data_IF_172541832854
#
_entry.id   IF_172541832854
#
_cell.length_a   1.000
_cell.length_b   1.000
_cell.length_c   1.000
_cell.angle_alpha   90.00
_cell.angle_beta   90.00
_cell.angle_gamma   90.00
#
_symmetry.space_group_name_H-M   'P 1'
#
loop_
_entity.id
_entity.type
_entity.pdbx_description
1 polymer ?
2 non-polymer ?
3 non-polymer ?
4 non-polymer ?
5 non-polymer ?
6 non-polymer ?
7 non-polymer ?
8 water ?
#
# COMPACT_ATOMS: atom_id res chain seq x y z
N UNK A 6 5.09 5.34 18.73
CA UNK A 6 5.21 6.78 18.34
C UNK A 6 6.07 6.97 17.09
N UNK A 7 6.00 5.98 16.20
CA UNK A 7 6.66 6.05 14.91
C UNK A 7 5.91 5.19 13.92
N UNK A 8 5.91 5.62 12.67
CA UNK A 8 5.35 4.80 11.61
C UNK A 8 6.31 3.66 11.31
N UNK A 9 5.86 2.41 11.47
CA UNK A 9 6.81 1.29 11.41
C UNK A 9 7.46 1.17 10.02
N UNK A 10 6.77 1.59 8.97
CA UNK A 10 7.35 1.48 7.63
C UNK A 10 8.40 2.54 7.44
N UNK A 11 8.12 3.75 7.90
CA UNK A 11 9.13 4.79 7.81
C UNK A 11 10.35 4.40 8.62
N UNK A 12 10.15 3.70 9.75
CA UNK A 12 11.28 3.27 10.57
C UNK A 12 12.14 2.23 9.85
N UNK A 13 11.52 1.26 9.17
CA UNK A 13 12.29 0.37 8.30
C UNK A 13 13.19 1.15 7.35
N UNK A 14 12.57 2.06 6.60
CA UNK A 14 13.30 2.85 5.63
C UNK A 14 14.44 3.65 6.26
N UNK A 15 14.15 4.33 7.37
CA UNK A 15 15.16 5.14 8.04
C UNK A 15 16.30 4.28 8.57
N UNK A 16 16.04 3.00 8.85
CA UNK A 16 17.04 2.10 9.36
C UNK A 16 17.67 1.25 8.27
N UNK A 17 17.38 1.55 7.01
CA UNK A 17 18.09 0.92 5.92
C UNK A 17 17.55 -0.42 5.46
N UNK A 18 16.30 -0.74 5.75
CA UNK A 18 15.70 -1.97 5.26
C UNK A 18 14.36 -1.71 4.60
N UNK A 19 13.91 -2.61 3.73
CA UNK A 19 12.57 -2.47 3.15
C UNK A 19 11.53 -2.93 4.15
N UNK A 20 10.26 -2.73 3.77
CA UNK A 20 9.10 -3.13 4.54
C UNK A 20 8.35 -4.22 3.78
N UNK A 21 7.85 -5.21 4.52
CA UNK A 21 7.01 -6.29 4.03
C UNK A 21 5.64 -6.13 4.67
N UNK A 22 4.59 -6.16 3.85
CA UNK A 22 3.24 -5.88 4.34
C UNK A 22 2.27 -6.97 3.93
N UNK A 23 1.26 -7.14 4.76
CA UNK A 23 0.14 -7.99 4.42
C UNK A 23 -0.86 -7.24 3.57
N UNK A 24 -1.89 -7.98 3.15
CA UNK A 24 -2.86 -7.44 2.20
C UNK A 24 -4.19 -8.11 2.46
N UNK A 25 -5.20 -7.32 2.87
CA UNK A 25 -6.45 -7.88 3.32
C UNK A 25 -7.59 -7.47 2.39
N UNK A 26 -8.28 -8.45 1.81
CA UNK A 26 -9.54 -8.23 1.10
C UNK A 26 -10.72 -8.75 1.89
N UNK A 27 -10.48 -9.40 3.08
CA UNK A 27 -11.63 -9.90 3.83
C UNK A 27 -11.92 -8.96 5.00
N UNK A 28 -13.16 -8.51 5.18
CA UNK A 28 -13.45 -7.68 6.35
C UNK A 28 -13.31 -8.46 7.63
N UNK A 29 -12.95 -7.75 8.69
CA UNK A 29 -13.07 -8.30 10.03
C UNK A 29 -11.81 -8.04 10.81
N UNK A 30 -11.88 -8.09 12.14
CA UNK A 30 -10.75 -7.72 12.99
C UNK A 30 -9.89 -8.88 13.42
N UNK A 31 -10.42 -10.10 13.44
CA UNK A 31 -9.67 -11.19 14.06
C UNK A 31 -8.47 -11.57 13.22
N UNK A 32 -8.67 -11.76 11.92
CA UNK A 32 -7.51 -12.10 11.08
C UNK A 32 -6.61 -10.90 10.89
N UNK A 33 -7.17 -9.69 10.92
CA UNK A 33 -6.34 -8.51 10.81
C UNK A 33 -5.33 -8.44 11.96
N UNK A 34 -5.80 -8.63 13.20
CA UNK A 34 -4.90 -8.65 14.36
C UNK A 34 -3.93 -9.80 14.26
N UNK A 35 -4.42 -10.98 13.90
CA UNK A 35 -3.55 -12.14 13.88
C UNK A 35 -2.44 -11.97 12.85
N UNK A 36 -2.77 -11.45 11.67
CA UNK A 36 -1.71 -11.25 10.67
C UNK A 36 -0.76 -10.13 11.08
N UNK A 37 -1.29 -9.10 11.72
CA UNK A 37 -0.45 -7.98 12.17
C UNK A 37 0.60 -8.43 13.17
N UNK A 38 0.29 -9.44 13.99
CA UNK A 38 1.22 -9.95 14.97
C UNK A 38 2.32 -10.81 14.37
N UNK A 39 2.22 -11.16 13.09
CA UNK A 39 3.28 -11.85 12.38
C UNK A 39 4.35 -10.83 12.01
N UNK A 40 5.41 -11.30 11.34
CA UNK A 40 6.54 -10.43 11.00
C UNK A 40 6.25 -9.60 9.75
N UNK A 41 5.10 -8.96 9.75
CA UNK A 41 4.74 -7.93 8.80
C UNK A 41 5.00 -6.60 9.46
N UNK A 42 5.62 -5.69 8.70
CA UNK A 42 5.80 -4.32 9.17
C UNK A 42 4.53 -3.51 9.04
N UNK A 43 3.67 -3.85 8.08
CA UNK A 43 2.42 -3.14 7.84
C UNK A 43 1.43 -4.19 7.38
N UNK A 44 0.15 -3.85 7.46
CA UNK A 44 -0.90 -4.63 6.83
C UNK A 44 -1.75 -3.65 6.05
N UNK A 45 -1.90 -3.89 4.75
CA UNK A 45 -2.71 -3.07 3.87
C UNK A 45 -4.15 -3.60 3.82
N UNK A 46 -5.14 -2.73 4.03
CA UNK A 46 -6.54 -3.11 3.85
C UNK A 46 -7.01 -2.60 2.48
N UNK A 47 -7.51 -3.51 1.64
CA UNK A 47 -7.91 -3.18 0.27
C UNK A 47 -9.37 -2.77 0.27
N UNK A 48 -9.64 -1.52 -0.07
CA UNK A 48 -10.98 -1.00 -0.11
C UNK A 48 -11.47 -0.84 -1.54
N UNK A 49 -10.66 -1.26 -2.50
CA UNK A 49 -11.02 -1.19 -3.91
C UNK A 49 -11.64 -2.50 -4.37
N UNK A 50 -10.91 -3.60 -4.27
CA UNK A 50 -11.34 -4.89 -4.78
C UNK A 50 -11.65 -5.81 -3.60
N UNK A 51 -12.69 -5.43 -2.88
CA UNK A 51 -13.13 -6.13 -1.70
C UNK A 51 -14.51 -5.59 -1.37
N UNK A 52 -15.19 -6.21 -0.43
CA UNK A 52 -16.46 -5.66 0.10
C UNK A 52 -16.25 -4.79 1.33
N UNK A 53 -15.03 -4.33 1.56
CA UNK A 53 -14.70 -3.58 2.77
C UNK A 53 -15.08 -2.11 2.57
N UNK A 54 -16.13 -1.67 3.27
CA UNK A 54 -16.51 -0.26 3.29
C UNK A 54 -15.95 0.42 4.54
N UNK A 55 -16.24 1.73 4.66
CA UNK A 55 -15.66 2.48 5.76
C UNK A 55 -16.04 1.89 7.12
N UNK A 56 -17.29 1.48 7.28
CA UNK A 56 -17.71 1.00 8.58
C UNK A 56 -16.98 -0.25 8.98
N UNK A 57 -16.59 -1.06 7.99
CA UNK A 57 -15.78 -2.23 8.29
C UNK A 57 -14.31 -1.93 8.41
N UNK A 58 -13.78 -0.97 7.65
CA UNK A 58 -12.36 -0.71 7.78
C UNK A 58 -12.02 -0.13 9.15
N UNK A 59 -12.91 0.63 9.77
CA UNK A 59 -12.51 1.40 10.95
C UNK A 59 -12.03 0.50 12.08
N UNK A 60 -12.75 -0.55 12.46
CA UNK A 60 -12.23 -1.40 13.53
C UNK A 60 -11.01 -2.19 13.08
N UNK A 61 -10.85 -2.44 11.79
CA UNK A 61 -9.69 -3.20 11.36
C UNK A 61 -8.39 -2.43 11.61
N UNK A 62 -8.43 -1.12 11.39
CA UNK A 62 -7.27 -0.26 11.66
C UNK A 62 -6.83 -0.40 13.11
N UNK A 63 -7.81 -0.40 14.04
CA UNK A 63 -7.52 -0.56 15.46
C UNK A 63 -6.84 -1.91 15.71
N UNK A 64 -7.38 -2.96 15.09
CA UNK A 64 -6.89 -4.31 15.34
C UNK A 64 -5.46 -4.48 14.83
N UNK A 65 -5.16 -3.92 13.66
CA UNK A 65 -3.81 -4.02 13.11
C UNK A 65 -2.84 -3.29 13.99
N UNK A 66 -3.23 -2.13 14.51
CA UNK A 66 -2.30 -1.38 15.36
C UNK A 66 -2.02 -2.14 16.64
N UNK A 67 -3.07 -2.73 17.26
CA UNK A 67 -2.89 -3.51 18.46
C UNK A 67 -1.96 -4.68 18.22
N UNK A 68 -2.09 -5.31 17.04
CA UNK A 68 -1.28 -6.46 16.69
C UNK A 68 0.16 -6.13 16.42
N UNK A 69 0.48 -4.87 16.18
CA UNK A 69 1.86 -4.46 16.05
C UNK A 69 2.36 -4.31 14.62
N UNK A 70 1.48 -3.97 13.70
CA UNK A 70 1.87 -3.61 12.34
C UNK A 70 1.28 -2.24 12.05
N UNK A 71 1.88 -1.54 11.11
CA UNK A 71 1.36 -0.23 10.75
C UNK A 71 0.11 -0.40 9.87
N UNK A 72 -1.02 0.19 10.24
CA UNK A 72 -2.24 0.05 9.40
C UNK A 72 -2.17 0.92 8.15
N UNK A 73 -2.27 0.27 6.99
CA UNK A 73 -2.29 0.93 5.68
C UNK A 73 -3.65 0.68 5.02
N UNK A 74 -4.08 1.56 4.12
CA UNK A 74 -5.26 1.31 3.29
C UNK A 74 -4.93 1.54 1.83
N UNK A 75 -5.30 0.59 0.95
CA UNK A 75 -5.37 0.88 -0.50
C UNK A 75 -6.80 1.35 -0.75
N UNK A 76 -6.96 2.62 -1.10
CA UNK A 76 -8.29 3.19 -1.15
C UNK A 76 -9.00 2.75 -2.42
N UNK A 77 -10.31 2.98 -2.43
CA UNK A 77 -11.14 2.74 -3.62
C UNK A 77 -10.75 3.67 -4.76
N UNK A 78 -10.40 4.91 -4.42
CA UNK A 78 -10.10 5.92 -5.41
C UNK A 78 -9.20 6.97 -4.76
N UNK A 79 -8.48 7.72 -5.60
CA UNK A 79 -7.68 8.86 -5.15
C UNK A 79 -8.60 10.06 -4.96
N UNK A 80 -9.24 10.11 -3.79
CA UNK A 80 -10.20 11.15 -3.46
C UNK A 80 -9.78 11.77 -2.14
N UNK A 81 -9.51 13.07 -2.11
CA UNK A 81 -8.92 13.66 -0.91
C UNK A 81 -9.74 13.49 0.34
N UNK A 82 -11.05 13.75 0.28
CA UNK A 82 -11.84 13.68 1.52
C UNK A 82 -11.94 12.24 2.01
N UNK A 83 -11.99 11.26 1.09
CA UNK A 83 -12.00 9.86 1.54
C UNK A 83 -10.71 9.56 2.29
N UNK A 84 -9.59 9.97 1.71
CA UNK A 84 -8.27 9.75 2.32
C UNK A 84 -8.18 10.44 3.68
N UNK A 85 -8.67 11.68 3.78
CA UNK A 85 -8.57 12.39 5.06
C UNK A 85 -9.37 11.67 6.14
N UNK A 86 -10.52 11.12 5.80
CA UNK A 86 -11.32 10.50 6.82
C UNK A 86 -10.63 9.23 7.33
N UNK A 87 -9.94 8.53 6.42
CA UNK A 87 -9.18 7.35 6.83
C UNK A 87 -8.00 7.75 7.70
N UNK A 88 -7.32 8.85 7.35
CA UNK A 88 -6.22 9.32 8.19
C UNK A 88 -6.69 9.58 9.59
N UNK A 89 -7.84 10.22 9.72
CA UNK A 89 -8.34 10.55 11.04
C UNK A 89 -8.86 9.34 11.80
N UNK A 90 -9.15 8.24 11.10
CA UNK A 90 -9.52 6.96 11.68
C UNK A 90 -8.31 6.07 11.96
N UNK A 91 -7.10 6.61 11.77
CA UNK A 91 -5.90 5.86 12.08
C UNK A 91 -5.39 4.93 11.00
N UNK A 92 -5.61 5.27 9.73
CA UNK A 92 -4.80 4.80 8.61
C UNK A 92 -3.50 5.60 8.57
N UNK A 93 -2.36 4.92 8.61
CA UNK A 93 -1.09 5.64 8.62
C UNK A 93 -0.29 5.41 7.35
N UNK A 94 -0.88 4.70 6.40
CA UNK A 94 -0.32 4.53 5.09
C UNK A 94 -1.48 4.53 4.12
N UNK A 95 -1.30 5.22 3.00
CA UNK A 95 -2.33 5.39 1.97
C UNK A 95 -1.71 4.99 0.63
N UNK A 96 -2.30 4.03 -0.03
CA UNK A 96 -1.93 3.63 -1.38
C UNK A 96 -3.13 3.96 -2.24
N UNK A 97 -2.99 4.88 -3.18
CA UNK A 97 -4.15 5.33 -3.94
C UNK A 97 -4.11 4.73 -5.34
N UNK A 98 -5.17 4.09 -5.80
CA UNK A 98 -5.10 3.41 -7.09
C UNK A 98 -5.15 4.38 -8.26
N UNK A 99 -4.64 3.90 -9.39
CA UNK A 99 -4.91 4.52 -10.68
C UNK A 99 -4.51 5.99 -10.69
N UNK A 100 -3.31 6.26 -10.18
CA UNK A 100 -2.72 7.59 -10.26
C UNK A 100 -1.97 7.69 -11.57
N UNK A 101 -2.52 8.47 -12.51
CA UNK A 101 -2.05 8.39 -13.90
C UNK A 101 -1.25 9.59 -14.37
N UNK A 102 -1.28 10.69 -13.64
CA UNK A 102 -0.72 11.97 -14.05
C UNK A 102 -0.09 12.66 -12.85
N UNK A 103 0.74 13.65 -13.16
CA UNK A 103 1.31 14.48 -12.10
C UNK A 103 0.23 15.17 -11.28
N UNK A 104 -0.81 15.69 -11.96
CA UNK A 104 -1.88 16.39 -11.25
C UNK A 104 -2.58 15.47 -10.27
N UNK A 105 -2.86 14.22 -10.69
CA UNK A 105 -3.51 13.28 -9.79
C UNK A 105 -2.60 12.94 -8.62
N UNK A 106 -1.29 12.85 -8.87
CA UNK A 106 -0.34 12.62 -7.79
C UNK A 106 -0.31 13.80 -6.83
N UNK A 107 -0.48 15.02 -7.36
CA UNK A 107 -0.53 16.21 -6.52
C UNK A 107 -1.82 16.24 -5.68
N UNK A 108 -2.92 15.77 -6.24
CA UNK A 108 -4.13 15.59 -5.46
C UNK A 108 -3.92 14.61 -4.32
N UNK A 109 -3.22 13.51 -4.55
CA UNK A 109 -2.97 12.57 -3.44
C UNK A 109 -2.13 13.27 -2.38
N UNK A 110 -1.04 13.89 -2.80
CA UNK A 110 -0.18 14.53 -1.83
C UNK A 110 -0.92 15.57 -1.00
N UNK A 111 -1.87 16.29 -1.61
CA UNK A 111 -2.56 17.38 -0.93
C UNK A 111 -3.35 16.88 0.27
N UNK A 112 -3.80 15.62 0.23
CA UNK A 112 -4.62 15.06 1.28
C UNK A 112 -3.82 14.60 2.48
N UNK A 113 -2.51 14.44 2.31
CA UNK A 113 -1.69 13.77 3.31
C UNK A 113 -0.95 14.73 4.20
N UNK A 114 -1.02 16.03 3.94
CA UNK A 114 -0.29 17.03 4.70
C UNK A 114 -1.21 18.18 5.04
N UNK A 115 -1.08 18.65 6.26
CA UNK A 115 -1.72 19.90 6.64
C UNK A 115 -1.09 21.10 5.93
N UNK A 116 -1.84 22.20 5.94
CA UNK A 116 -1.28 23.48 5.52
C UNK A 116 0.00 23.78 6.29
N UNK A 117 1.05 24.29 5.63
CA UNK A 117 1.04 24.75 4.23
C UNK A 117 1.46 23.76 3.16
N UNK A 118 1.92 22.59 3.58
CA UNK A 118 2.39 21.60 2.62
C UNK A 118 1.24 20.98 1.84
N UNK A 119 0.07 20.83 2.47
CA UNK A 119 -1.10 20.26 1.81
C UNK A 119 -2.38 20.94 2.26
N UNK A 120 -3.55 20.31 2.04
CA UNK A 120 -4.78 20.91 2.49
C UNK A 120 -5.59 19.99 3.39
N UNK A 121 -4.93 19.05 4.03
CA UNK A 121 -5.60 18.12 4.90
C UNK A 121 -6.39 18.89 5.95
N UNK A 122 -7.65 18.51 6.11
CA UNK A 122 -8.50 19.14 7.11
C UNK A 122 -8.16 18.61 8.50
N UNK A 123 -8.23 19.50 9.48
CA UNK A 123 -7.80 19.18 10.83
C UNK A 123 -8.97 18.64 11.68
N UNK A 124 -8.80 17.41 12.16
CA UNK A 124 -9.63 16.82 13.19
C UNK A 124 -9.16 15.39 13.42
N UNK A 125 -7.93 15.23 13.94
CA UNK A 125 -7.25 13.90 13.90
C UNK A 125 -7.66 13.04 15.08
N UNK A 126 -8.89 12.53 14.98
CA UNK A 126 -9.51 11.81 16.08
C UNK A 126 -8.58 10.73 16.65
N UNK A 127 -8.11 9.78 15.83
CA UNK A 127 -7.31 8.68 16.38
C UNK A 127 -5.80 9.00 16.39
N UNK A 128 -5.23 9.70 15.38
CA UNK A 128 -3.79 10.05 15.44
C UNK A 128 -3.47 10.85 16.69
N UNK A 129 -4.36 11.75 17.08
CA UNK A 129 -4.08 12.50 18.31
C UNK A 129 -4.06 11.61 19.55
N UNK A 130 -4.86 10.55 19.57
CA UNK A 130 -4.81 9.61 20.69
C UNK A 130 -3.51 8.83 20.69
N UNK A 131 -3.01 8.46 19.50
CA UNK A 131 -1.79 7.68 19.40
C UNK A 131 -0.54 8.50 19.70
N UNK A 132 -0.46 9.71 19.17
CA UNK A 132 0.75 10.52 19.19
C UNK A 132 0.72 11.63 20.22
N UNK A 133 -0.43 11.93 20.80
CA UNK A 133 -0.45 12.94 21.84
C UNK A 133 -0.33 14.37 21.33
N UNK A 134 0.04 15.26 22.25
CA UNK A 134 -0.08 16.69 21.97
C UNK A 134 0.88 17.13 20.86
N UNK A 135 2.00 16.43 20.69
CA UNK A 135 2.95 16.81 19.67
C UNK A 135 2.61 16.31 18.28
N UNK A 136 1.39 15.84 18.08
CA UNK A 136 1.07 15.23 16.79
C UNK A 136 1.26 16.20 15.64
N UNK A 137 0.70 17.40 15.75
CA UNK A 137 0.67 18.31 14.61
C UNK A 137 2.04 18.51 14.00
N UNK A 138 3.05 18.70 14.86
CA UNK A 138 4.39 19.01 14.40
C UNK A 138 5.02 17.84 13.66
N UNK A 139 4.60 16.62 13.96
CA UNK A 139 5.15 15.44 13.32
C UNK A 139 4.18 14.74 12.39
N UNK A 140 3.04 15.36 12.07
CA UNK A 140 1.97 14.63 11.43
C UNK A 140 2.38 14.08 10.08
N UNK A 141 3.14 14.86 9.30
CA UNK A 141 3.45 14.37 7.96
C UNK A 141 4.29 13.11 8.06
N UNK A 142 5.20 13.07 9.01
CA UNK A 142 6.07 11.92 9.11
C UNK A 142 5.33 10.67 9.54
N UNK A 143 4.16 10.82 10.19
CA UNK A 143 3.43 9.66 10.69
C UNK A 143 2.71 8.91 9.58
N UNK A 144 2.61 9.49 8.39
CA UNK A 144 1.84 8.91 7.28
C UNK A 144 2.76 8.63 6.10
N UNK A 145 2.61 7.46 5.52
CA UNK A 145 3.26 7.08 4.27
C UNK A 145 2.24 7.16 3.14
N UNK A 146 2.61 7.79 2.02
CA UNK A 146 1.73 7.82 0.87
C UNK A 146 2.37 7.27 -0.39
N UNK A 147 1.68 6.40 -1.09
CA UNK A 147 2.21 5.88 -2.35
C UNK A 147 1.16 6.00 -3.43
N UNK A 148 1.55 6.48 -4.61
CA UNK A 148 0.66 6.56 -5.77
C UNK A 148 0.78 5.29 -6.62
N UNK A 149 -0.33 4.69 -6.99
CA UNK A 149 -0.24 3.46 -7.78
C UNK A 149 -0.07 3.73 -9.26
N UNK A 150 0.78 2.92 -9.86
CA UNK A 150 1.13 2.96 -11.27
C UNK A 150 0.58 1.70 -11.87
N UNK A 151 -0.42 1.84 -12.71
CA UNK A 151 -1.20 0.68 -13.13
C UNK A 151 -1.65 0.75 -14.57
N UNK A 152 -1.27 1.78 -15.32
CA UNK A 152 -1.68 1.95 -16.69
C UNK A 152 -0.49 2.37 -17.56
N UNK A 153 -0.65 2.19 -18.88
CA UNK A 153 0.31 2.76 -19.83
C UNK A 153 0.46 4.26 -19.61
N UNK A 154 -0.64 4.96 -19.30
CA UNK A 154 -0.55 6.41 -19.09
C UNK A 154 0.33 6.73 -17.87
N UNK A 155 0.13 6.01 -16.78
CA UNK A 155 0.99 6.21 -15.60
C UNK A 155 2.44 5.90 -15.94
N UNK A 156 2.68 4.83 -16.71
CA UNK A 156 4.05 4.58 -17.18
C UNK A 156 4.60 5.77 -17.95
N UNK A 157 3.80 6.34 -18.86
CA UNK A 157 4.26 7.45 -19.66
C UNK A 157 4.62 8.64 -18.81
N UNK A 158 3.94 8.80 -17.69
CA UNK A 158 4.12 9.98 -16.84
C UNK A 158 4.94 9.69 -15.59
N UNK A 159 5.68 8.59 -15.56
CA UNK A 159 6.27 8.14 -14.30
C UNK A 159 7.24 9.18 -13.71
N UNK A 160 8.16 9.73 -14.53
CA UNK A 160 9.07 10.73 -13.94
C UNK A 160 8.33 11.93 -13.36
N UNK A 161 7.33 12.42 -14.06
CA UNK A 161 6.55 13.54 -13.52
C UNK A 161 5.78 13.16 -12.27
N UNK A 162 5.21 11.94 -12.20
CA UNK A 162 4.55 11.49 -10.98
C UNK A 162 5.57 11.45 -9.85
N UNK A 163 6.76 10.95 -10.14
CA UNK A 163 7.79 10.80 -9.13
C UNK A 163 8.33 12.14 -8.65
N UNK A 164 8.11 13.20 -9.42
CA UNK A 164 8.61 14.52 -9.04
C UNK A 164 7.71 15.19 -8.00
N UNK A 165 6.59 14.57 -7.62
CA UNK A 165 5.69 15.21 -6.66
C UNK A 165 6.22 15.08 -5.25
N UNK A 166 6.49 16.23 -4.64
CA UNK A 166 6.78 16.28 -3.24
C UNK A 166 5.51 15.95 -2.45
N UNK A 167 5.70 15.30 -1.33
CA UNK A 167 4.61 14.98 -0.46
C UNK A 167 4.08 13.56 -0.61
N UNK A 168 4.48 12.83 -1.65
CA UNK A 168 4.25 11.39 -1.62
C UNK A 168 5.62 10.74 -1.51
N UNK A 169 5.68 9.57 -0.87
CA UNK A 169 6.94 8.87 -0.66
C UNK A 169 7.39 8.15 -1.91
N UNK A 170 6.48 7.94 -2.86
CA UNK A 170 6.83 7.24 -4.07
C UNK A 170 5.63 6.52 -4.65
N UNK A 171 5.89 5.41 -5.31
CA UNK A 171 4.84 4.74 -6.08
C UNK A 171 4.73 3.28 -5.71
N UNK A 172 3.56 2.71 -6.03
CA UNK A 172 3.23 1.33 -5.73
C UNK A 172 2.68 0.71 -7.01
N UNK A 173 3.33 -0.31 -7.55
CA UNK A 173 2.93 -0.88 -8.85
C UNK A 173 1.75 -1.84 -8.65
N UNK A 174 0.71 -1.70 -9.49
CA UNK A 174 -0.39 -2.64 -9.54
C UNK A 174 -0.22 -3.46 -10.79
N UNK A 175 0.40 -4.64 -10.65
CA UNK A 175 0.92 -5.31 -11.84
C UNK A 175 -0.15 -6.07 -12.62
N UNK A 176 -1.30 -6.38 -12.02
CA UNK A 176 -2.30 -7.08 -12.84
C UNK A 176 -3.03 -6.07 -13.71
N UNK A 177 -3.37 -4.91 -13.16
CA UNK A 177 -3.94 -3.87 -14.00
C UNK A 177 -2.96 -3.44 -15.08
N UNK A 178 -1.67 -3.34 -14.73
CA UNK A 178 -0.67 -2.89 -15.68
C UNK A 178 -0.56 -3.88 -16.82
N UNK A 179 -0.50 -5.17 -16.50
CA UNK A 179 -0.48 -6.19 -17.55
C UNK A 179 -1.69 -6.07 -18.46
N UNK A 180 -2.88 -5.93 -17.87
CA UNK A 180 -4.09 -5.85 -18.67
C UNK A 180 -4.08 -4.65 -19.60
N UNK A 181 -3.64 -3.50 -19.11
CA UNK A 181 -3.61 -2.32 -19.97
C UNK A 181 -2.61 -2.45 -21.13
N UNK A 182 -1.56 -3.22 -20.93
CA UNK A 182 -0.62 -3.57 -21.97
C UNK A 182 -1.12 -4.66 -22.90
N UNK A 183 -2.33 -5.18 -22.72
CA UNK A 183 -2.83 -6.20 -23.62
C UNK A 183 -2.48 -7.63 -23.24
N UNK A 184 -2.03 -7.85 -22.00
CA UNK A 184 -1.64 -9.18 -21.53
C UNK A 184 -2.59 -9.67 -20.45
N UNK A 185 -2.52 -10.97 -20.16
CA UNK A 185 -3.35 -11.54 -19.12
C UNK A 185 -3.02 -10.89 -17.78
N UNK A 186 -4.03 -10.59 -16.94
CA UNK A 186 -3.77 -9.94 -15.64
C UNK A 186 -3.30 -10.93 -14.58
N UNK A 187 -2.18 -11.59 -14.88
CA UNK A 187 -1.61 -12.61 -14.01
C UNK A 187 -0.70 -11.96 -12.97
N UNK A 188 -0.91 -12.34 -11.70
CA UNK A 188 -0.03 -11.86 -10.63
C UNK A 188 1.33 -12.51 -10.79
N UNK A 189 2.38 -11.79 -10.40
CA UNK A 189 3.73 -12.35 -10.40
C UNK A 189 4.10 -12.84 -11.80
N UNK A 190 3.73 -12.07 -12.81
CA UNK A 190 3.87 -12.50 -14.19
C UNK A 190 5.32 -12.55 -14.66
N UNK A 191 5.55 -13.39 -15.66
CA UNK A 191 6.83 -13.43 -16.35
C UNK A 191 6.78 -12.77 -17.72
N UNK A 192 5.63 -12.21 -18.10
CA UNK A 192 5.49 -11.58 -19.42
C UNK A 192 6.52 -10.48 -19.56
N UNK A 193 7.35 -10.60 -20.59
CA UNK A 193 8.54 -9.76 -20.69
C UNK A 193 8.19 -8.27 -20.65
N UNK A 194 7.19 -7.84 -21.42
CA UNK A 194 6.88 -6.41 -21.50
C UNK A 194 6.46 -5.89 -20.12
N UNK A 195 5.73 -6.70 -19.35
CA UNK A 195 5.29 -6.28 -18.04
C UNK A 195 6.47 -6.25 -17.08
N UNK A 196 7.30 -7.30 -17.12
CA UNK A 196 8.49 -7.35 -16.29
C UNK A 196 9.38 -6.15 -16.57
N UNK A 197 9.57 -5.84 -17.86
CA UNK A 197 10.39 -4.69 -18.25
C UNK A 197 9.82 -3.40 -17.70
N UNK A 198 8.50 -3.22 -17.81
CA UNK A 198 7.89 -2.00 -17.30
C UNK A 198 8.06 -1.89 -15.80
N UNK A 199 7.92 -3.00 -15.10
CA UNK A 199 8.04 -2.97 -13.65
C UNK A 199 9.44 -2.56 -13.26
N UNK A 200 10.45 -3.17 -13.90
CA UNK A 200 11.83 -2.76 -13.62
C UNK A 200 12.03 -1.29 -13.92
N UNK A 201 11.49 -0.82 -15.03
CA UNK A 201 11.70 0.57 -15.39
C UNK A 201 11.13 1.50 -14.32
N UNK A 202 9.91 1.21 -13.85
CA UNK A 202 9.34 2.05 -12.80
C UNK A 202 10.23 2.06 -11.57
N UNK A 203 10.71 0.88 -11.14
CA UNK A 203 11.64 0.84 -10.02
C UNK A 203 12.88 1.69 -10.28
N UNK A 204 13.50 1.53 -11.45
CA UNK A 204 14.70 2.29 -11.76
C UNK A 204 14.42 3.79 -11.72
N UNK A 205 13.28 4.23 -12.26
CA UNK A 205 13.01 5.67 -12.28
C UNK A 205 12.73 6.19 -10.87
N UNK A 206 12.02 5.40 -10.06
CA UNK A 206 11.72 5.80 -8.69
C UNK A 206 12.99 6.00 -7.90
N UNK A 207 13.91 5.08 -8.02
CA UNK A 207 15.15 5.27 -7.31
C UNK A 207 16.02 6.36 -7.91
N UNK A 208 16.02 6.52 -9.24
CA UNK A 208 16.74 7.65 -9.83
C UNK A 208 16.22 8.97 -9.25
N UNK A 209 14.95 9.03 -8.88
CA UNK A 209 14.35 10.23 -8.29
C UNK A 209 14.51 10.28 -6.79
N UNK A 210 15.18 9.30 -6.20
CA UNK A 210 15.30 9.30 -4.76
C UNK A 210 14.02 9.01 -4.02
N UNK A 211 13.07 8.33 -4.67
CA UNK A 211 11.79 7.98 -4.07
C UNK A 211 11.70 6.49 -3.79
N UNK A 212 10.61 6.09 -3.11
CA UNK A 212 10.36 4.71 -2.74
C UNK A 212 9.48 4.05 -3.79
N UNK A 213 9.65 2.75 -3.92
CA UNK A 213 8.85 2.00 -4.88
C UNK A 213 8.39 0.70 -4.24
N UNK A 214 7.11 0.37 -4.48
CA UNK A 214 6.52 -0.82 -3.94
C UNK A 214 5.85 -1.64 -5.03
N UNK A 215 5.49 -2.87 -4.67
CA UNK A 215 4.83 -3.74 -5.62
C UNK A 215 3.99 -4.77 -4.89
N UNK A 216 2.82 -5.07 -5.47
CA UNK A 216 1.90 -6.10 -5.01
C UNK A 216 2.37 -7.47 -5.50
N UNK A 217 2.57 -8.41 -4.58
CA UNK A 217 3.00 -9.76 -4.91
C UNK A 217 1.97 -10.79 -4.49
N UNK A 218 1.95 -11.88 -5.23
CA UNK A 218 1.01 -12.96 -5.01
C UNK A 218 1.62 -14.18 -4.36
N UNK A 219 2.90 -14.15 -4.04
CA UNK A 219 3.59 -15.28 -3.44
C UNK A 219 4.81 -14.81 -2.66
N UNK A 220 5.23 -15.65 -1.72
CA UNK A 220 6.44 -15.37 -0.95
C UNK A 220 7.71 -15.42 -1.78
N UNK A 221 7.80 -16.36 -2.72
CA UNK A 221 8.97 -16.39 -3.59
C UNK A 221 9.11 -15.16 -4.48
N UNK A 222 8.02 -14.74 -5.10
CA UNK A 222 8.12 -13.53 -5.91
C UNK A 222 8.50 -12.35 -5.04
N UNK A 223 7.92 -12.28 -3.84
CA UNK A 223 8.22 -11.18 -2.94
C UNK A 223 9.69 -11.16 -2.57
N UNK A 224 10.28 -12.33 -2.31
CA UNK A 224 11.71 -12.39 -2.03
C UNK A 224 12.52 -11.77 -3.17
N UNK A 225 12.20 -12.14 -4.41
CA UNK A 225 12.93 -11.60 -5.56
C UNK A 225 12.78 -10.09 -5.63
N UNK A 226 11.56 -9.59 -5.40
CA UNK A 226 11.36 -8.15 -5.45
C UNK A 226 12.18 -7.43 -4.38
N UNK A 227 12.23 -7.98 -3.17
CA UNK A 227 13.08 -7.37 -2.17
C UNK A 227 14.54 -7.38 -2.63
N UNK A 228 14.99 -8.50 -3.22
CA UNK A 228 16.36 -8.56 -3.70
C UNK A 228 16.62 -7.54 -4.81
N UNK A 229 15.62 -7.29 -5.66
CA UNK A 229 15.76 -6.29 -6.72
C UNK A 229 15.74 -4.87 -6.17
N UNK A 230 15.42 -4.69 -4.89
CA UNK A 230 15.49 -3.38 -4.25
C UNK A 230 14.18 -2.67 -3.98
N UNK A 231 13.04 -3.33 -4.16
CA UNK A 231 11.78 -2.70 -3.85
C UNK A 231 11.75 -2.35 -2.37
N UNK A 232 11.25 -1.17 -2.08
CA UNK A 232 11.19 -0.68 -0.71
C UNK A 232 9.97 -1.13 0.08
N UNK A 233 8.91 -1.59 -0.59
CA UNK A 233 7.64 -1.91 0.05
C UNK A 233 7.03 -3.03 -0.76
N UNK A 234 6.91 -4.21 -0.18
CA UNK A 234 6.49 -5.39 -0.92
C UNK A 234 5.32 -5.96 -0.16
N UNK A 235 4.20 -6.21 -0.83
CA UNK A 235 3.08 -6.86 -0.17
C UNK A 235 2.97 -8.32 -0.63
N UNK A 236 2.63 -9.21 0.29
CA UNK A 236 2.44 -10.61 -0.05
C UNK A 236 1.73 -11.28 1.12
N UNK A 237 0.67 -12.06 0.86
CA UNK A 237 -0.15 -12.06 -0.35
C UNK A 237 -1.59 -11.88 0.16
N UNK A 238 -2.56 -11.63 -0.73
CA UNK A 238 -3.93 -11.37 -0.24
C UNK A 238 -4.45 -12.46 0.68
N UNK A 239 -5.09 -12.06 1.77
CA UNK A 239 -5.67 -13.04 2.69
C UNK A 239 -6.58 -14.03 1.95
N UNK A 240 -7.49 -13.53 1.10
CA UNK A 240 -8.42 -14.45 0.44
C UNK A 240 -7.69 -15.44 -0.47
N UNK A 241 -6.67 -14.98 -1.18
CA UNK A 241 -5.94 -15.88 -2.08
C UNK A 241 -5.16 -16.91 -1.28
N UNK A 242 -4.54 -16.49 -0.18
CA UNK A 242 -3.80 -17.44 0.66
C UNK A 242 -4.74 -18.47 1.29
N UNK A 243 -5.90 -18.02 1.73
CA UNK A 243 -6.85 -18.91 2.41
C UNK A 243 -7.45 -19.91 1.43
N UNK A 244 -7.85 -19.43 0.25
CA UNK A 244 -8.36 -20.31 -0.80
C UNK A 244 -7.36 -21.39 -1.15
N UNK A 245 -6.09 -21.00 -1.35
CA UNK A 245 -5.07 -21.96 -1.75
C UNK A 245 -4.83 -22.97 -0.65
N UNK A 246 -4.84 -22.50 0.60
CA UNK A 246 -4.65 -23.37 1.76
C UNK A 246 -5.79 -24.37 1.88
N UNK A 247 -7.02 -23.90 1.69
CA UNK A 247 -8.19 -24.78 1.76
C UNK A 247 -8.18 -25.81 0.63
N UNK A 248 -7.84 -25.39 -0.59
CA UNK A 248 -7.73 -26.34 -1.69
C UNK A 248 -6.76 -27.44 -1.34
N UNK A 249 -5.64 -27.08 -0.73
CA UNK A 249 -4.63 -28.09 -0.40
C UNK A 249 -5.11 -29.00 0.74
N UNK A 250 -5.78 -28.45 1.75
CA UNK A 250 -6.31 -29.29 2.82
C UNK A 250 -7.32 -30.28 2.25
N UNK A 251 -8.18 -29.80 1.36
CA UNK A 251 -9.16 -30.70 0.76
C UNK A 251 -8.47 -31.80 -0.06
N UNK A 252 -7.47 -31.42 -0.87
CA UNK A 252 -6.76 -32.42 -1.69
C UNK A 252 -6.11 -33.47 -0.81
N UNK A 253 -5.47 -33.03 0.27
CA UNK A 253 -4.85 -33.96 1.19
C UNK A 253 -5.88 -34.84 1.89
N UNK A 254 -7.01 -34.26 2.28
CA UNK A 254 -8.04 -35.01 2.99
C UNK A 254 -8.67 -36.09 2.12
N UNK A 255 -8.89 -35.77 0.83
CA UNK A 255 -9.61 -36.66 -0.10
C UNK A 255 -8.69 -37.58 -0.88
N UNK A 256 -7.38 -37.44 -0.75
CA UNK A 256 -6.47 -38.37 -1.40
C UNK A 256 -6.66 -39.78 -0.85
N UNK A 257 -6.44 -40.77 -1.73
CA UNK A 257 -6.47 -42.14 -1.27
C UNK A 257 -5.35 -42.37 -0.27
X LIG B 1 -3.21 -4.54 -9.37
X LIG B 1 -3.84 -3.91 -10.25
X LIG B 1 -2.60 -5.63 -9.56
X LIG B 1 -3.35 -3.95 -8.00
X LIG B 1 -4.14 -3.08 -7.84
X LIG B 1 -2.45 -4.50 -6.90
X LIG B 1 -2.61 -3.75 -5.74
X LIG B 1 -1.42 -4.45 -7.22
X LIG B 1 -2.72 -5.53 -6.70
X LIG B 1 -1.92 -3.94 -5.12
X LIG C 1 -3.16 19.55 18.25
X LIG C 1 -2.72 20.76 17.70
X LIG C 1 -2.52 18.41 17.46
X LIG C 1 -1.21 18.17 17.93
X LIG C 1 -3.44 17.18 17.64
X LIG C 1 -3.28 16.41 18.54
X LIG C 1 -2.85 19.50 19.29
X LIG C 1 -4.24 19.48 18.19
X LIG C 1 -3.00 21.48 18.25
X LIG C 1 -2.42 18.63 16.41
X LIG C 1 -1.20 17.34 18.36
X LIG C 1 -4.25 17.01 16.93
X LIG D 1 -5.65 -8.48 -6.07
X LIG D 1 -6.48 -9.59 -5.89
X LIG D 1 -6.18 -7.63 -7.21
X LIG D 1 -7.44 -7.12 -6.89
X LIG D 1 -5.21 -6.47 -7.41
X LIG D 1 -5.53 -5.39 -7.05
X LIG D 1 -4.64 -8.83 -6.31
X LIG D 1 -5.61 -7.90 -5.17
X LIG D 1 -6.15 -10.13 -5.19
X LIG D 1 -6.26 -8.23 -8.11
X LIG D 1 -7.61 -6.35 -7.41
X LIG D 1 -4.25 -6.63 -7.88
X LIG E 1 -15.43 4.97 1.33
X LIG E 1 -15.99 3.73 1.74
X LIG E 1 -17.33 3.95 2.37
X LIG E 1 -18.22 2.92 2.04
X LIG E 1 -15.40 3.31 2.40
X LIG E 1 -16.09 3.14 0.97
X LIG E 1 -17.22 4.01 3.33
X LIG E 1 -17.68 4.79 2.03
X LIG E 1 -18.93 2.92 2.51
X LIG F 1 6.87 8.36 11.87
X LIG F 1 8.00 8.88 12.53
X LIG F 1 9.22 8.51 11.74
X LIG F 1 9.28 7.10 11.56
X LIG G 1 -6.93 -9.30 -22.72
X LIG G 1 -6.24 -10.31 -21.97
X LIG G 1 -4.93 -10.65 -22.62
X LIG G 1 -5.09 -11.60 -23.67
X LIG G 1 -6.79 -11.11 -21.93
X LIG G 1 -6.08 -9.99 -21.07
X LIG G 1 -4.34 -11.02 -21.96
X LIG G 1 -4.55 -9.84 -22.99
X LIG G 1 -4.35 -11.86 -24.01
X LIG H 1 3.19 18.41 -2.91
X LIG H 1 3.24 18.64 -1.49
X LIG H 1 4.54 19.30 -1.06
X LIG H 1 5.22 18.58 -0.02
X LIG H 1 3.15 17.80 -1.02
X LIG H 1 2.50 19.23 -1.24
X LIG H 1 4.35 20.19 -0.73
X LIG H 1 5.12 19.35 -1.84
X LIG H 1 5.44 17.79 -0.26
X LIG I 1 -7.40 -22.42 -8.98
X LIG I 1 -7.17 -23.73 -9.48
X LIG I 1 -6.14 -21.72 -8.62
X LIG I 1 -6.41 -20.35 -8.35
X LIG I 1 -5.31 -19.50 -8.64
X LIG I 1 -5.76 -18.43 -9.59
X LIG I 1 -5.69 -17.16 -8.98
X LIG I 1 -7.97 -22.49 -8.19
X LIG I 1 -7.87 -21.91 -9.67
X LIG I 1 -7.86 -24.14 -9.72
X LIG I 1 -5.74 -22.14 -7.84
X LIG I 1 -5.51 -21.78 -9.36
X LIG I 1 -4.99 -19.10 -7.82
X LIG I 1 -4.61 -20.02 -9.05
X LIG I 1 -5.19 -18.45 -10.37
X LIG I 1 -6.68 -18.61 -9.85
X LIG I 1 -5.87 -16.50 -9.51
X LIG J 1 -5.02 -2.41 -9.68
X LIG K 1 -2.92 -12.69 -5.78
X LIG L 1 -11.11 -28.06 -4.25
X LIG M 1 -16.98 -0.64 14.86
X LIG N 1 4.20 -7.18 13.24
#
# INVERSE_FOLDING_TARGET
>A
MHHHHHHNKVRTCWNEGRPALAGWLQLPGTLHAEALARLDYDAVVIDMQHSPIDFGQVAPMLIAIELGGAEPFVRTQVNDPSDIMKLLDAGAYGIIAPMVNTRAEAQTLASALHYSPRGLRSFGPRRPSLRYGSGYLAQASETVVGLAMIETREALANIDEILSVDGIDGVFIGPTDLALDLGHAPLVDTEEAEVVSAIAHVRERAHAAGKRVGIFCGSGGFARVKLAEGFDFVTAAPDLAMLSAAARQVIADARAL
>B hetero
1 3PY C1 O1 O2 C2 O3 C3 O4 H31 H32 HO4
>C hetero
1 3GR C3 O3 C2 O2 C1 O1 H31 H32 HO3 H2 HO2 H1
>D hetero
1 3GR C3 O3 C2 O2 C1 O1 H31 H32 HO3 H2 HO2 H1
>E hetero
1 PEG O2 C3 C4 O4 H31 H32 H41 H42 HO4
>F hetero
1 PEG O2 C3 C4 O4
>G hetero
1 PEG O2 C3 C4 O4 H31 H32 H41 H42 HO4
>H hetero
1 PEG O2 C3 C4 O4 H31 H32 H41 H42 HO4
>I hetero
1 PEG C1 O1 C2 O2 C3 C4 O4 H11 H12 HO1 H21 H22 H31 H32 H41 H42 HO4
>J hetero
1 MG MG
>K hetero
1 BR BR
>L hetero
1 BR BR
>M hetero
1 BR BR
>N hetero
1 K K
#
